data_IF_264300946624
#
_entry.id   IF_264300946624
#
_cell.length_a   1.000
_cell.length_b   1.000
_cell.length_c   1.000
_cell.angle_alpha   90.00
_cell.angle_beta   90.00
_cell.angle_gamma   90.00
#
_symmetry.space_group_name_H-M   'P 1'
#
loop_
_entity.id
_entity.type
_entity.pdbx_description
1 polymer ?
#
# COMPACT_ATOMS: atom_id res chain seq x y z
N UNK A 1 61.72 -58.29 9.60
CA UNK A 1 60.53 -58.02 10.07
C UNK A 1 60.26 -56.37 8.75
N UNK A 2 59.16 -56.65 7.72
CA UNK A 2 58.88 -55.78 6.64
C UNK A 2 58.04 -54.90 7.90
N UNK A 3 57.96 -53.43 7.29
CA UNK A 3 57.47 -51.83 8.29
C UNK A 3 56.20 -51.83 6.48
N UNK A 4 55.50 -52.17 6.91
CA UNK A 4 54.18 -52.11 5.63
C UNK A 4 54.18 -50.34 5.90
N UNK A 5 54.27 -50.06 5.01
CA UNK A 5 54.24 -48.52 4.52
C UNK A 5 52.50 -48.65 3.91
N UNK A 6 51.24 -48.14 5.34
CA UNK A 6 49.89 -48.20 5.04
C UNK A 6 49.84 -46.77 4.67
N UNK A 7 49.88 -46.23 3.33
CA UNK A 7 49.39 -45.30 2.11
C UNK A 7 48.38 -45.22 1.69
N UNK A 8 47.22 -45.62 3.12
CA UNK A 8 46.07 -45.83 2.60
C UNK A 8 44.94 -44.55 2.06
N UNK A 9 45.45 -43.98 0.74
CA UNK A 9 44.87 -43.52 0.11
C UNK A 9 43.14 -43.91 -0.89
N UNK A 10 42.20 -43.40 0.09
CA UNK A 10 40.66 -44.59 -0.39
C UNK A 10 40.69 -43.82 -1.71
N UNK A 11 40.88 -44.63 -2.67
CA UNK A 11 40.34 -43.89 -3.98
C UNK A 11 38.90 -44.53 -4.00
N UNK A 12 38.03 -43.21 -4.13
CA UNK A 12 36.39 -43.58 -4.39
C UNK A 12 35.90 -44.94 -4.97
N UNK A 13 35.27 -45.88 -4.75
CA UNK A 13 34.96 -46.55 -5.55
C UNK A 13 33.95 -46.56 -6.48
N UNK A 14 33.85 -47.03 -8.11
CA UNK A 14 32.79 -46.41 -8.75
C UNK A 14 31.22 -46.43 -8.57
N UNK A 15 30.84 -47.25 -7.67
CA UNK A 15 29.54 -47.02 -6.65
C UNK A 15 29.18 -46.07 -6.07
N UNK A 16 30.55 -45.48 -5.38
CA UNK A 16 30.59 -44.14 -4.67
C UNK A 16 30.57 -43.10 -5.14
N UNK A 17 31.28 -43.16 -6.79
CA UNK A 17 30.81 -42.16 -7.43
C UNK A 17 29.71 -41.84 -8.50
N UNK A 18 29.12 -42.92 -8.96
CA UNK A 18 27.80 -42.93 -9.08
C UNK A 18 26.51 -42.51 -8.44
N UNK A 19 26.62 -42.77 -7.31
CA UNK A 19 26.11 -42.30 -5.89
C UNK A 19 25.92 -40.82 -5.88
N UNK A 20 27.39 -40.56 -5.83
CA UNK A 20 27.76 -38.84 -5.98
C UNK A 20 27.05 -38.77 -6.61
N UNK A 21 27.36 -38.73 -7.84
CA UNK A 21 26.67 -37.97 -9.29
C UNK A 21 24.81 -37.91 -8.80
N UNK A 22 24.54 -39.18 -8.70
CA UNK A 22 22.66 -39.21 -8.74
C UNK A 22 22.34 -37.83 -7.45
N UNK A 23 23.28 -37.87 -6.58
CA UNK A 23 23.08 -37.08 -5.29
C UNK A 23 23.22 -35.42 -6.12
N UNK A 24 23.71 -35.44 -6.67
CA UNK A 24 24.03 -34.12 -7.07
C UNK A 24 23.24 -33.81 -8.26
N UNK A 25 22.88 -34.31 -8.94
CA UNK A 25 21.63 -34.12 -10.01
C UNK A 25 20.20 -34.07 -9.05
N UNK A 26 19.76 -34.74 -8.06
CA UNK A 26 18.77 -34.63 -7.38
C UNK A 26 18.76 -33.36 -6.53
N UNK A 27 20.05 -33.11 -6.08
CA UNK A 27 19.57 -31.55 -5.17
C UNK A 27 19.73 -30.16 -6.13
N UNK A 28 20.40 -30.31 -7.66
CA UNK A 28 20.44 -29.58 -8.53
C UNK A 28 18.73 -29.42 -8.73
N UNK A 29 17.86 -30.86 -9.30
CA UNK A 29 16.64 -30.19 -9.55
C UNK A 29 15.90 -29.59 -8.29
N UNK A 30 16.26 -29.97 -7.75
CA UNK A 30 15.35 -29.81 -6.43
C UNK A 30 15.69 -28.24 -5.78
N UNK A 31 16.67 -27.46 -6.47
CA UNK A 31 17.35 -26.33 -6.15
C UNK A 31 16.36 -25.35 -7.68
N UNK A 32 16.76 -26.29 -8.82
CA UNK A 32 15.50 -25.76 -9.66
C UNK A 32 14.19 -25.25 -9.44
N UNK A 33 13.33 -26.31 -8.71
CA UNK A 33 12.04 -26.17 -8.92
C UNK A 33 11.69 -25.39 -7.78
N UNK A 34 12.59 -25.33 -6.32
CA UNK A 34 12.58 -23.94 -5.87
C UNK A 34 12.48 -22.77 -6.31
N UNK A 35 13.48 -22.57 -7.28
CA UNK A 35 13.38 -21.31 -8.04
C UNK A 35 12.07 -21.16 -9.15
N UNK A 36 11.93 -22.15 -9.73
CA UNK A 36 10.90 -21.81 -10.99
C UNK A 36 9.32 -22.24 -10.03
N UNK A 37 9.26 -22.43 -8.66
CA UNK A 37 8.10 -21.99 -8.31
C UNK A 37 8.10 -20.92 -7.21
N UNK A 38 9.13 -20.59 -7.48
CA UNK A 38 9.37 -19.03 -6.07
C UNK A 38 7.95 -17.90 -6.43
N UNK A 39 7.23 -17.79 -5.98
CA UNK A 39 5.93 -16.47 -5.44
C UNK A 39 6.17 -15.40 -5.02
N UNK A 40 7.08 -15.29 -4.41
CA UNK A 40 7.32 -14.26 -2.79
C UNK A 40 8.95 -14.19 -2.22
N UNK A 41 9.00 -12.97 -1.88
CA UNK A 41 10.12 -12.76 -1.20
C UNK A 41 10.31 -13.47 0.02
N UNK A 42 9.10 -13.89 0.74
CA UNK A 42 9.49 -14.69 2.12
C UNK A 42 10.32 -16.33 1.30
N UNK A 43 9.94 -16.78 0.44
CA UNK A 43 10.30 -17.98 0.16
C UNK A 43 11.82 -18.02 -0.39
N UNK A 44 12.80 -16.79 -0.97
CA UNK A 44 13.98 -16.16 -1.23
C UNK A 44 14.88 -16.96 -0.37
N UNK A 45 14.83 -17.04 0.76
CA UNK A 45 15.94 -17.57 1.89
C UNK A 45 15.73 -18.82 2.11
N UNK A 46 14.89 -19.62 1.61
CA UNK A 46 14.84 -21.25 1.74
C UNK A 46 15.56 -21.49 0.45
N UNK A 47 15.20 -21.06 -0.88
CA UNK A 47 15.92 -21.35 -2.24
C UNK A 47 17.23 -20.54 -1.85
N UNK A 48 17.61 -19.82 -1.51
CA UNK A 48 19.05 -19.43 -1.49
C UNK A 48 19.74 -20.19 -0.65
N UNK A 49 19.33 -20.47 0.34
CA UNK A 49 19.63 -21.27 1.11
C UNK A 49 20.46 -22.82 0.79
N UNK A 50 19.09 -23.28 0.33
CA UNK A 50 19.45 -24.47 -0.94
C UNK A 50 20.21 -24.15 -1.87
N UNK A 51 20.32 -23.28 -2.29
CA UNK A 51 21.29 -23.04 -3.82
C UNK A 51 22.81 -23.27 -2.85
N UNK A 52 23.13 -22.39 -1.81
CA UNK A 52 23.94 -22.13 -1.41
C UNK A 52 24.71 -23.95 -0.90
N UNK A 53 23.65 -24.76 -0.25
CA UNK A 53 24.47 -26.14 0.13
C UNK A 53 24.67 -26.49 -0.68
N UNK A 54 24.20 -26.82 -2.28
CA UNK A 54 24.24 -27.73 -3.45
C UNK A 54 25.86 -26.60 -3.78
N UNK A 55 26.03 -25.45 -3.92
CA UNK A 55 27.41 -25.05 -3.90
C UNK A 55 28.74 -25.37 -3.27
N UNK A 56 28.21 -25.90 -2.04
CA UNK A 56 29.12 -26.51 -1.33
C UNK A 56 29.48 -27.89 -0.95
N UNK A 57 28.53 -28.34 -1.86
CA UNK A 57 28.95 -30.10 -1.98
C UNK A 57 30.18 -30.57 -2.94
N UNK A 58 30.92 -31.83 -2.58
CA UNK A 58 32.01 -31.54 -3.00
C UNK A 58 31.16 -32.55 -4.62
N UNK A 59 32.31 -32.29 -5.36
CA UNK A 59 31.92 -32.63 -7.14
C UNK A 59 30.63 -32.08 -8.04
N UNK A 60 30.92 -30.42 -7.38
CA UNK A 60 29.80 -30.04 -7.69
C UNK A 60 30.62 -28.80 -9.28
N UNK A 61 29.94 -28.96 -10.31
CA UNK A 61 30.44 -28.04 -11.35
C UNK A 61 29.93 -26.62 -11.00
N UNK A 62 30.85 -25.88 -11.30
CA UNK A 62 30.96 -24.34 -11.06
C UNK A 62 29.72 -23.52 -12.35
N UNK A 63 29.58 -24.19 -13.42
CA UNK A 63 28.53 -23.68 -14.67
C UNK A 63 27.19 -23.77 -14.16
N UNK A 64 26.89 -24.94 -13.49
CA UNK A 64 25.64 -25.81 -12.80
C UNK A 64 25.12 -24.86 -12.01
N UNK A 65 26.33 -24.06 -10.69
CA UNK A 65 25.59 -23.08 -9.66
C UNK A 65 25.41 -21.78 -10.39
N UNK A 66 26.45 -21.25 -11.23
CA UNK A 66 25.89 -20.24 -12.08
C UNK A 66 24.76 -20.21 -12.91
N UNK A 67 24.25 -21.58 -13.48
CA UNK A 67 22.95 -21.07 -13.91
C UNK A 67 21.73 -21.11 -12.69
N UNK A 68 22.00 -22.09 -12.00
CA UNK A 68 20.89 -21.65 -10.97
C UNK A 68 20.94 -20.31 -10.23
N UNK A 69 21.92 -19.36 -10.09
CA UNK A 69 22.22 -18.09 -9.43
C UNK A 69 21.56 -17.40 -10.57
N UNK A 70 21.93 -17.17 -12.07
CA UNK A 70 21.41 -16.83 -12.59
C UNK A 70 19.63 -16.68 -13.16
N UNK A 71 19.55 -18.11 -12.94
CA UNK A 71 18.12 -18.28 -13.27
C UNK A 71 17.16 -17.72 -11.93
N UNK A 72 17.84 -17.51 -10.82
CA UNK A 72 17.42 -17.31 -9.49
C UNK A 72 17.44 -15.48 -9.52
N UNK A 73 18.22 -15.27 -10.07
CA UNK A 73 17.85 -13.27 -10.52
C UNK A 73 17.35 -12.93 -11.31
N UNK A 74 16.76 -13.66 -12.33
CA UNK A 74 16.00 -13.47 -13.21
C UNK A 74 14.69 -14.03 -13.06
N UNK A 75 14.45 -14.90 -11.77
CA UNK A 75 13.06 -14.89 -11.03
C UNK A 75 12.71 -13.86 -10.54
N UNK A 76 13.65 -13.56 -9.83
CA UNK A 76 13.40 -12.75 -8.89
C UNK A 76 12.57 -10.81 -9.60
N UNK A 77 13.76 -10.65 -10.92
CA UNK A 77 13.25 -9.92 -11.61
C UNK A 77 11.96 -9.83 -12.26
N UNK A 78 11.48 -11.32 -12.46
CA UNK A 78 10.15 -11.64 -13.30
C UNK A 78 9.46 -11.25 -12.18
N UNK A 79 9.14 -11.75 -10.85
CA UNK A 79 8.39 -10.99 -9.19
C UNK A 79 8.41 -9.64 -9.18
N UNK A 80 9.52 -8.56 -9.38
CA UNK A 80 9.36 -7.38 -9.17
C UNK A 80 8.18 -7.00 -10.36
N UNK A 81 9.07 -7.03 -11.66
CA UNK A 81 7.73 -6.76 -12.72
C UNK A 81 6.50 -6.81 -12.30
N UNK A 82 5.94 -7.87 -12.18
CA UNK A 82 4.71 -8.58 -11.31
C UNK A 82 4.25 -7.66 -10.73
N UNK A 83 5.01 -7.34 -9.43
CA UNK A 83 4.49 -6.71 -7.95
C UNK A 83 4.16 -5.56 -8.58
N UNK A 84 5.59 -4.75 -9.38
CA UNK A 84 5.22 -3.29 -10.36
C UNK A 84 4.05 -3.27 -10.86
N UNK A 85 3.73 -4.28 -11.61
CA UNK A 85 2.15 -4.33 -12.64
C UNK A 85 0.46 -4.22 -11.56
N UNK A 86 1.13 -5.08 -10.78
CA UNK A 86 -0.09 -4.86 -9.68
C UNK A 86 -0.28 -4.09 -8.54
N UNK A 87 0.58 -3.22 -8.90
CA UNK A 87 0.98 -1.65 -7.79
C UNK A 87 0.12 -0.63 -8.60
N UNK A 88 0.61 -0.75 -9.83
CA UNK A 88 0.28 0.27 -10.91
C UNK A 88 -1.47 0.06 -11.09
N UNK A 89 -2.12 -1.29 -11.35
CA UNK A 89 -3.28 -1.83 -11.60
C UNK A 89 -4.19 -1.48 -9.77
N UNK A 90 -3.11 -1.35 -8.77
CA UNK A 90 -4.32 -1.11 -7.58
C UNK A 90 -3.81 0.28 -7.69
N UNK A 91 -3.27 1.15 -7.62
CA UNK A 91 -3.47 2.65 -7.92
C UNK A 91 -4.58 3.35 -9.13
N UNK A 92 -4.15 2.50 -10.24
CA UNK A 92 -5.62 2.95 -11.10
C UNK A 92 -6.78 2.95 -10.28
N UNK A 93 -7.42 1.50 -9.63
CA UNK A 93 -8.35 1.44 -8.99
C UNK A 93 -8.64 2.39 -8.08
N UNK A 94 -7.80 2.64 -7.32
CA UNK A 94 -7.87 3.45 -6.36
C UNK A 94 -8.35 5.01 -6.74
N UNK A 95 -7.57 5.55 -8.33
CA UNK A 95 -8.09 6.59 -8.63
C UNK A 95 -9.63 6.92 -9.09
N UNK A 96 -9.99 5.26 -10.00
CA UNK A 96 -11.01 5.51 -10.33
C UNK A 96 -12.13 5.28 -9.30
N UNK A 97 -12.27 5.05 -8.31
CA UNK A 97 -13.07 5.02 -7.38
C UNK A 97 -12.92 6.47 -6.40
N UNK A 98 -11.96 7.37 -6.58
CA UNK A 98 -12.03 8.17 -5.94
C UNK A 98 -12.35 9.76 -7.30
N UNK A 99 -12.83 9.09 -7.86
CA UNK A 99 -13.06 9.58 -9.63
C UNK A 99 -14.93 10.01 -9.49
N UNK A 100 -15.06 8.80 -8.81
CA UNK A 100 -16.99 8.74 -8.39
C UNK A 100 -17.19 10.02 -7.79
N UNK A 101 -17.98 10.70 -8.31
CA UNK A 101 -18.44 11.79 -7.33
C UNK A 101 -20.07 11.86 -7.63
N UNK A 102 -20.65 12.35 -6.57
CA UNK A 102 -22.34 12.39 -6.41
C UNK A 102 -21.96 14.04 -7.44
N UNK A 103 -22.70 14.21 -7.90
CA UNK A 103 -23.32 15.54 -8.37
C UNK A 103 -24.71 15.81 -8.10
N UNK A 104 -24.92 17.08 -7.48
CA UNK A 104 -26.31 17.77 -7.01
C UNK A 104 -26.55 18.53 -7.81
N UNK A 105 -27.79 18.28 -8.84
CA UNK A 105 -28.44 19.06 -9.70
C UNK A 105 -28.23 20.39 -9.39
N UNK A 106 -28.15 21.01 -10.66
CA UNK A 106 -28.46 22.84 -10.71
C UNK A 106 -29.86 23.25 -9.68
N UNK A 107 -30.47 22.67 -10.00
CA UNK A 107 -31.95 22.99 -9.75
C UNK A 107 -32.09 22.65 -8.13
N UNK A 108 -31.60 21.71 -7.45
CA UNK A 108 -31.41 21.85 -5.97
C UNK A 108 -30.73 22.64 -5.25
N UNK A 109 -29.63 23.28 -6.06
CA UNK A 109 -28.36 24.19 -5.43
C UNK A 109 -29.01 25.58 -5.52
N UNK A 110 -29.98 25.60 -6.70
CA UNK A 110 -30.94 26.97 -7.06
C UNK A 110 -32.14 27.00 -5.98
N UNK A 111 -32.75 25.98 -5.84
CA UNK A 111 -33.56 26.04 -4.74
C UNK A 111 -33.26 26.26 -3.31
N UNK A 112 -31.60 25.67 -2.96
CA UNK A 112 -31.15 25.06 -1.51
C UNK A 112 -30.68 26.74 -1.15
N UNK A 113 -30.23 27.58 -2.52
CA UNK A 113 -29.77 28.64 -2.19
C UNK A 113 -30.81 30.15 -1.83
N UNK A 114 -31.93 29.93 -2.66
CA UNK A 114 -33.31 30.72 -2.52
C UNK A 114 -33.55 30.50 -1.11
N UNK A 115 -33.86 28.81 -0.54
CA UNK A 115 -34.23 28.71 0.96
C UNK A 115 -33.23 29.37 1.85
N UNK A 116 -32.00 29.23 1.77
CA UNK A 116 -31.02 29.72 2.90
C UNK A 116 -31.08 30.98 2.93
N UNK A 117 -30.92 31.78 1.65
CA UNK A 117 -31.05 33.55 2.10
C UNK A 117 -32.28 33.67 2.31
N UNK A 118 -33.79 33.02 2.04
CA UNK A 118 -35.16 33.44 3.32
C UNK A 118 -34.85 33.34 4.41
N UNK A 119 -33.57 32.44 4.98
CA UNK A 119 -33.68 31.89 6.55
C UNK A 119 -32.58 32.86 7.03
N UNK A 120 -31.16 33.20 6.15
CA UNK A 120 -30.33 34.12 6.49
C UNK A 120 -30.81 35.28 6.69
N UNK A 121 -31.66 35.85 5.87
CA UNK A 121 -32.96 37.51 5.93
C UNK A 121 -33.38 37.18 7.29
N UNK A 122 -33.88 36.08 7.65
CA UNK A 122 -34.61 35.74 9.17
C UNK A 122 -34.27 36.07 10.50
N UNK A 123 -32.52 35.02 10.45
CA UNK A 123 -31.46 35.58 11.18
C UNK A 123 -30.71 37.02 11.50
N UNK A 124 -30.95 37.36 10.14
CA UNK A 124 -30.25 38.87 10.45
C UNK A 124 -31.33 39.96 10.98
N UNK A 125 -32.65 39.51 10.83
CA UNK A 125 -33.69 40.54 11.39
C UNK A 125 -33.76 40.79 12.44
N UNK A 126 -33.63 39.12 13.34
CA UNK A 126 -34.22 39.05 14.48
C UNK A 126 -32.65 39.30 15.44
N UNK A 127 -31.60 39.69 14.40
CA UNK A 127 -30.14 39.88 15.48
C UNK A 127 -29.98 41.28 15.61
N UNK A 128 -30.64 41.72 14.39
CA UNK A 128 -30.61 43.58 14.37
C UNK A 128 -31.67 44.18 14.85
N UNK A 129 -32.91 43.64 15.27
CA UNK A 129 -33.77 43.90 15.57
C UNK A 129 -34.01 45.18 16.41
N UNK A 130 -32.79 45.14 17.98
CA UNK A 130 -32.64 46.02 18.49
C UNK A 130 -30.87 46.53 18.50
N UNK A 131 -30.42 46.63 17.74
CA UNK A 131 -29.06 46.62 17.50
C UNK A 131 -27.69 45.37 17.83
N UNK A 132 -26.65 45.06 17.61
CA UNK A 132 -25.85 43.78 17.86
C UNK A 132 -26.00 43.85 19.30
N UNK A 133 -26.54 42.98 20.21
CA UNK A 133 -26.27 42.70 21.43
C UNK A 133 -25.32 41.79 22.10
N UNK A 134 -24.00 41.78 22.09
CA UNK A 134 -23.19 40.48 21.80
C UNK A 134 -23.64 39.27 23.00
N UNK A 135 -24.41 39.27 24.29
CA UNK A 135 -24.62 38.41 24.83
C UNK A 135 -25.55 37.82 24.38
N UNK A 136 -27.00 38.38 24.15
CA UNK A 136 -27.83 37.69 24.00
C UNK A 136 -27.95 37.04 22.20
N UNK A 137 -27.02 37.87 21.46
CA UNK A 137 -26.97 37.01 20.00
C UNK A 137 -26.23 35.92 19.89
N UNK A 138 -25.17 35.78 20.89
CA UNK A 138 -24.74 34.28 20.87
C UNK A 138 -25.62 33.30 21.37
N UNK A 139 -26.13 33.67 22.50
CA UNK A 139 -27.15 32.79 23.01
C UNK A 139 -28.16 32.31 21.56
N UNK A 140 -28.41 33.40 21.01
CA UNK A 140 -29.71 33.05 19.65
C UNK A 140 -28.89 32.43 18.91
N UNK A 141 -27.61 32.63 18.25
CA UNK A 141 -26.59 31.97 17.25
C UNK A 141 -26.26 30.32 17.63
N UNK A 142 -25.98 30.56 19.17
CA UNK A 142 -25.82 29.01 20.14
C UNK A 142 -27.53 28.06 19.87
N UNK A 143 -28.57 28.82 19.94
CA UNK A 143 -29.62 28.08 19.84
C UNK A 143 -29.91 27.57 18.21
N UNK A 144 -29.46 28.13 17.34
CA UNK A 144 -29.60 28.16 15.75
C UNK A 144 -28.60 27.05 15.30
N UNK A 145 -27.30 27.12 16.13
CA UNK A 145 -26.52 25.83 15.65
C UNK A 145 -26.86 24.87 16.14
N UNK A 146 -27.82 24.03 16.92
CA UNK A 146 -28.65 23.12 17.67
C UNK A 146 -28.98 22.30 16.74
N UNK A 147 -28.25 21.43 16.11
CA UNK A 147 -28.93 20.43 14.69
C UNK A 147 -29.06 21.12 13.81
N UNK A 148 -29.02 22.23 13.32
CA UNK A 148 -29.43 23.33 12.16
C UNK A 148 -29.81 22.07 10.58
N UNK A 149 -31.04 22.47 10.19
CA UNK A 149 -30.96 21.49 8.61
C UNK A 149 -30.14 22.34 8.12
N UNK A 150 -29.79 20.94 6.37
CA UNK A 150 -28.90 21.57 5.84
C UNK A 150 -28.94 23.30 5.33
N UNK A 151 -30.30 23.51 5.02
CA UNK A 151 -30.48 25.22 4.33
C UNK A 151 -30.10 25.48 5.89
N UNK A 152 -30.76 25.51 6.98
CA UNK A 152 -30.01 26.41 8.22
C UNK A 152 -28.85 26.40 7.99
N UNK A 153 -27.42 25.73 8.36
CA UNK A 153 -26.26 25.42 7.88
C UNK A 153 -25.85 26.34 6.86
N UNK A 154 -26.18 26.38 5.84
CA UNK A 154 -25.95 27.11 5.05
C UNK A 154 -26.36 28.98 4.98
N UNK A 155 -26.94 28.80 5.96
CA UNK A 155 -27.94 30.84 5.79
C UNK A 155 -26.47 30.53 6.90
N UNK A 156 -26.63 29.95 8.01
CA UNK A 156 -25.59 30.01 8.90
C UNK A 156 -23.64 29.97 8.71
N UNK A 157 -23.90 29.59 7.40
CA UNK A 157 -22.49 29.54 7.30
C UNK A 157 -22.60 31.17 6.64
N UNK A 158 -23.61 31.37 5.27
CA UNK A 158 -23.45 32.54 5.01
C UNK A 158 -23.69 33.81 6.34
N UNK A 159 -24.08 33.67 7.35
CA UNK A 159 -23.94 34.38 8.45
C UNK A 159 -22.56 34.47 9.26
N UNK A 160 -22.23 33.90 9.32
CA UNK A 160 -21.09 33.52 10.08
C UNK A 160 -19.53 34.33 9.30
N UNK A 161 -20.18 34.45 7.79
CA UNK A 161 -19.09 35.06 6.78
C UNK A 161 -19.30 36.68 7.00
N UNK A 162 -20.47 37.28 7.20
CA UNK A 162 -20.37 38.63 7.49
C UNK A 162 -19.55 39.09 8.45
N UNK A 163 -18.54 40.21 8.37
CA UNK A 163 -17.83 40.55 9.58
C UNK A 163 -18.55 40.91 10.81
N UNK A 164 -19.48 41.84 10.83
CA UNK A 164 -20.80 41.85 12.00
C UNK A 164 -20.94 40.77 12.79
N UNK A 165 -21.05 39.96 12.11
CA UNK A 165 -21.54 38.70 13.21
C UNK A 165 -20.81 37.41 13.44
N UNK A 166 -19.60 37.36 12.66
CA UNK A 166 -18.55 36.40 12.64
C UNK A 166 -17.86 36.38 13.82
N UNK A 167 -17.83 37.77 14.98
CA UNK A 167 -17.05 37.38 16.38
C UNK A 167 -18.09 36.77 17.49
N UNK A 168 -19.71 36.45 17.04
CA UNK A 168 -20.52 35.68 17.57
C UNK A 168 -20.60 34.15 17.57
N UNK A 169 -19.55 33.68 16.67
CA UNK A 169 -19.88 32.29 16.66
C UNK A 169 -18.40 31.73 17.27
N UNK A 170 -18.79 30.65 17.87
CA UNK A 170 -17.31 29.67 18.59
C UNK A 170 -16.91 29.13 17.16
N UNK A 171 -15.62 28.37 17.30
CA UNK A 171 -15.20 27.36 16.50
C UNK A 171 -16.14 25.90 16.06
N UNK A 172 -16.74 25.51 17.63
CA UNK A 172 -17.58 24.13 17.60
C UNK A 172 -18.30 24.58 16.93
N UNK A 173 -19.52 25.56 17.08
CA UNK A 173 -20.53 26.35 16.36
C UNK A 173 -20.07 25.84 14.71
N UNK A 174 -18.94 26.23 14.14
CA UNK A 174 -18.49 26.66 12.84
C UNK A 174 -18.20 24.94 12.28
N UNK A 175 -17.85 24.15 13.16
CA UNK A 175 -17.71 23.07 12.37
C UNK A 175 -19.03 22.24 12.17
N UNK A 176 -19.87 22.48 13.30
CA UNK A 176 -20.74 21.78 13.00
C UNK A 176 -21.98 22.13 11.89
N UNK A 177 -21.92 23.63 11.47
CA UNK A 177 -22.65 23.93 10.49
C UNK A 177 -21.56 23.69 9.35
N UNK A 178 -20.13 23.49 9.00
CA UNK A 178 -19.81 23.47 7.58
C UNK A 178 -19.82 21.47 7.42
N UNK A 179 -20.39 20.63 8.73
CA UNK A 179 -20.87 19.54 8.43
C UNK A 179 -22.17 19.15 8.18
N UNK A 180 -23.10 20.01 8.32
CA UNK A 180 -24.30 20.23 8.19
C UNK A 180 -25.15 20.70 6.99
N UNK A 181 -24.14 21.47 6.69
CA UNK A 181 -24.05 22.34 5.38
C UNK A 181 -23.72 21.07 4.05
N UNK A 182 -23.31 19.80 4.01
CA UNK A 182 -22.74 19.15 3.25
C UNK A 182 -23.75 18.28 2.46
N UNK A 183 -23.57 18.33 1.48
CA UNK A 183 -25.12 17.10 0.59
C UNK A 183 -24.92 15.64 1.19
N UNK A 184 -26.07 15.13 1.89
CA UNK A 184 -26.35 13.99 2.56
C UNK A 184 -25.85 12.45 1.96
N UNK A 185 -26.70 12.87 0.55
CA UNK A 185 -25.88 12.01 -0.27
C UNK A 185 -24.57 11.40 -0.48
N UNK A 186 -23.88 12.74 -0.72
CA UNK A 186 -22.62 13.18 -1.10
C UNK A 186 -21.91 12.18 0.40
N UNK A 187 -22.20 12.58 1.36
CA UNK A 187 -21.56 12.53 2.69
C UNK A 187 -22.55 10.36 2.95
N UNK A 188 -23.19 9.97 2.56
CA UNK A 188 -23.16 8.37 2.94
C UNK A 188 -22.14 7.94 1.40
N UNK A 189 -22.21 8.92 0.33
CA UNK A 189 -21.56 7.77 -0.59
C UNK A 189 -20.28 8.02 -0.36
N UNK A 190 -19.15 9.10 0.24
CA UNK A 190 -18.11 8.79 0.70
C UNK A 190 -17.48 8.03 2.02
N UNK A 191 -19.02 7.82 3.05
CA UNK A 191 -19.19 7.12 3.80
C UNK A 191 -19.15 5.79 3.40
N UNK A 192 -20.01 5.39 2.73
CA UNK A 192 -19.75 3.98 1.59
C UNK A 192 -18.72 3.11 0.85
N UNK A 193 -18.18 4.09 0.68
CA UNK A 193 -16.76 3.91 -0.63
C UNK A 193 -15.53 3.91 0.66
N UNK A 194 -15.17 4.70 1.76
CA UNK A 194 -14.40 4.50 3.01
C UNK A 194 -14.18 3.06 3.00
N UNK A 195 -14.58 1.68 3.65
CA UNK A 195 -13.62 0.55 3.34
C UNK A 195 -13.73 0.08 2.16
N UNK A 196 -14.05 0.66 1.45
CA UNK A 196 -13.59 0.14 -0.15
C UNK A 196 -12.36 0.55 0.02
N UNK A 197 -11.95 1.81 0.28
CA UNK A 197 -10.85 2.36 -0.07
C UNK A 197 -9.59 2.09 0.75
N UNK A 198 -10.23 1.77 2.06
CA UNK A 198 -9.18 1.71 3.03
C UNK A 198 -8.39 -0.32 2.45
N UNK A 199 -9.46 -1.00 2.27
CA UNK A 199 -9.16 -1.92 1.63
C UNK A 199 -7.73 -2.04 0.72
N UNK A 200 -8.48 -1.33 -0.52
CA UNK A 200 -7.36 -1.33 -1.40
C UNK A 200 -6.27 -0.72 -1.53
N UNK A 201 -6.19 0.58 -0.05
CA UNK A 201 -4.84 1.01 0.41
C UNK A 201 -4.25 -0.42 0.74
N UNK A 202 -4.72 -0.80 1.68
CA UNK A 202 -3.94 -1.43 2.51
C UNK A 202 -2.86 -3.06 1.74
N UNK A 203 -3.99 -3.09 0.33
CA UNK A 203 -3.40 -4.49 -0.52
C UNK A 203 -2.42 -3.61 -1.25
N UNK A 204 -2.17 -2.35 -1.74
CA UNK A 204 -1.49 -1.63 -2.54
C UNK A 204 -0.04 -1.78 -1.47
N UNK A 205 -0.34 -1.28 0.34
CA UNK A 205 0.80 -1.25 1.12
C UNK A 205 1.53 -2.54 1.11
N UNK A 206 0.87 -3.68 0.92
CA UNK A 206 1.24 -5.04 0.95
C UNK A 206 2.00 -5.36 -0.54
N UNK A 207 1.54 -4.74 -1.46
CA UNK A 207 2.19 -5.21 -2.90
C UNK A 207 3.78 -3.73 -2.44
N UNK A 208 3.79 -2.86 -2.02
CA UNK A 208 4.85 -1.84 -1.71
C UNK A 208 6.10 -2.23 -0.62
N UNK A 209 5.95 -3.52 0.22
CA UNK A 209 6.02 -3.83 1.14
C UNK A 209 6.86 -5.42 0.73
N UNK A 210 6.26 -5.97 -0.17
CA UNK A 210 6.63 -7.13 -1.12
C UNK A 210 7.73 -6.36 -2.02
N UNK A 211 7.58 -5.37 -2.86
CA UNK A 211 8.57 -5.07 -3.39
C UNK A 211 9.87 -4.52 -3.02
N UNK A 212 9.65 -3.66 -1.79
CA UNK A 212 10.86 -3.63 -1.11
C UNK A 212 11.63 -4.57 -0.81
N UNK A 213 11.08 -5.63 -0.22
CA UNK A 213 12.12 -6.89 0.19
C UNK A 213 12.04 -7.19 -1.57
N UNK A 214 11.82 -7.76 -2.21
CA UNK A 214 12.11 -8.06 -3.67
C UNK A 214 13.41 -7.50 -4.20
N UNK A 215 13.49 -6.29 -4.05
CA UNK A 215 14.73 -4.83 -4.45
C UNK A 215 15.97 -5.28 -3.76
N UNK A 216 15.19 -5.57 -2.44
CA UNK A 216 16.70 -5.81 -1.72
C UNK A 216 17.17 -7.35 -1.71
N UNK A 217 16.37 -8.44 -2.29
CA UNK A 217 16.73 -9.58 -2.73
C UNK A 217 17.72 -9.58 -4.07
N UNK A 218 17.39 -8.77 -5.20
CA UNK A 218 17.67 -8.54 -6.40
C UNK A 218 19.46 -8.05 -5.90
N UNK A 219 19.08 -7.51 -4.84
CA UNK A 219 20.72 -7.03 -4.63
C UNK A 219 21.74 -7.51 -4.15
N UNK A 220 21.53 -8.59 -3.39
CA UNK A 220 21.94 -9.55 -2.40
C UNK A 220 22.20 -10.94 -3.78
N UNK A 221 21.00 -11.09 -5.10
CA UNK A 221 21.31 -12.40 -5.72
C UNK A 221 22.44 -11.94 -6.94
N UNK A 222 22.12 -10.60 -7.55
CA UNK A 222 23.20 -9.88 -7.84
C UNK A 222 24.22 -10.14 -7.75
N UNK A 223 24.94 -9.72 -6.10
CA UNK A 223 26.14 -9.71 -5.52
C UNK A 223 26.69 -11.31 -5.32
N UNK A 224 25.86 -11.97 -5.22
CA UNK A 224 26.04 -13.77 -5.17
C UNK A 224 26.52 -13.95 -6.64
N UNK A 225 25.93 -13.53 -7.68
CA UNK A 225 26.52 -14.25 -8.78
C UNK A 225 27.46 -13.68 -9.14
N UNK A 226 27.73 -12.74 -9.32
CA UNK A 226 28.91 -11.23 -9.28
C UNK A 226 29.78 -12.56 -8.28
N UNK A 227 29.89 -13.02 -7.68
CA UNK A 227 31.21 -13.82 -6.41
C UNK A 227 31.13 -15.14 -7.62
N UNK A 228 30.31 -15.54 -7.78
CA UNK A 228 30.59 -16.72 -8.56
C UNK A 228 31.38 -16.62 -9.75
N UNK A 229 31.07 -15.63 -10.27
CA UNK A 229 31.40 -14.96 -11.92
C UNK A 229 33.27 -15.04 -11.41
N UNK A 230 33.86 -14.55 -10.21
CA UNK A 230 34.94 -14.40 -9.92
C UNK A 230 35.73 -15.64 -9.42
N UNK A 231 35.13 -16.56 -8.97
CA UNK A 231 35.96 -17.99 -8.14
C UNK A 231 36.56 -18.77 -9.63
N UNK A 232 35.85 -18.14 -10.71
CA UNK A 232 36.56 -19.17 -11.83
C UNK A 232 37.45 -18.61 -12.66
N UNK A 233 38.30 -17.28 -11.66
CA UNK A 233 39.26 -16.62 -12.50
C UNK A 233 40.46 -16.51 -11.83
N UNK A 234 40.38 -18.23 -10.90
CA UNK A 234 41.55 -18.03 -10.06
C UNK A 234 42.17 -19.91 -10.13
#
# INVERSE_FOLDING_TARGET
MYFNNSNDRRNKTMADMERQQERLVRTYNSVFNAISNMKTAKEYLATRNLLNAFSSEEGVNTVDVYKLRKMLDQKVTELLEANEKQMEIKQTQIAEIRAIRIEESTEQLKKLELESNSILYSYMSELHANGIQENSDRRRIGNYCVNPTRVQAIALQKLCSLPQYNGLFTERQRKVIVENAKNPDIVKHEQSIKPLLEQKQAELSKLYMEGFQLRHIQKQVSNDLKKSMRRDNI
#
